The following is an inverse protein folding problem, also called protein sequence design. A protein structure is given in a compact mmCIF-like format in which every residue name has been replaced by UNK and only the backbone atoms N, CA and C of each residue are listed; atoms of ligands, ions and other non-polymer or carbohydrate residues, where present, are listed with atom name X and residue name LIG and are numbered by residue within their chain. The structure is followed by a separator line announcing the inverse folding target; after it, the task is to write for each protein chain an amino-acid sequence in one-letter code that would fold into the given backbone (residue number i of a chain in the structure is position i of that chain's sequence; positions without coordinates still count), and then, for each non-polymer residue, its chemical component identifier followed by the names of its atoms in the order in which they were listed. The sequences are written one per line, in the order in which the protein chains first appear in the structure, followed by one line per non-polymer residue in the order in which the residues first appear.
data_IF_504822214732
#
_entry.id   IF_504822214732
#
_cell.length_a   1.000
_cell.length_b   1.000
_cell.length_c   1.000
_cell.angle_alpha   90.00
_cell.angle_beta   90.00
_cell.angle_gamma   90.00
#
_symmetry.space_group_name_H-M   'P 1'
#
loop_
_entity.id
_entity.type
_entity.pdbx_description
1 polymer ?
#
# COMPACT_ATOMS: atom_id res chain seq x y z
N UNK A 1 15.98 -9.53 42.27
CA UNK A 1 17.07 -10.14 40.82
C UNK A 1 16.61 -9.42 39.94
N UNK A 2 17.69 -8.94 39.21
CA UNK A 2 17.59 -7.14 38.32
C UNK A 2 17.76 -8.13 36.63
N UNK A 3 16.32 -8.15 36.18
CA UNK A 3 15.86 -8.68 34.47
C UNK A 3 17.24 -8.59 33.76
N UNK A 4 18.27 -8.61 33.66
CA UNK A 4 19.32 -8.17 32.24
C UNK A 4 18.65 -8.38 30.85
N UNK A 5 17.73 -6.75 30.56
CA UNK A 5 16.87 -6.73 29.49
C UNK A 5 18.65 -6.92 28.47
N UNK A 6 18.95 -8.24 28.04
CA UNK A 6 19.98 -8.13 26.60
C UNK A 6 18.90 -7.22 25.36
N UNK A 7 19.08 -6.26 24.84
CA UNK A 7 19.15 -5.67 23.83
C UNK A 7 19.76 -5.97 22.89
N UNK A 8 18.81 -7.33 22.06
CA UNK A 8 19.01 -8.32 20.39
C UNK A 8 19.78 -7.10 19.55
N UNK A 9 20.81 -6.45 19.69
CA UNK A 9 21.33 -5.66 18.29
C UNK A 9 21.56 -6.32 16.86
N UNK A 10 20.52 -6.67 15.53
CA UNK A 10 20.69 -6.96 14.85
C UNK A 10 21.72 -5.91 13.54
N UNK A 11 23.02 -6.45 13.43
CA UNK A 11 24.02 -4.75 12.65
C UNK A 11 23.77 -5.56 11.03
N UNK A 12 22.99 -4.54 10.50
CA UNK A 12 23.37 -4.32 8.90
C UNK A 12 23.87 -3.12 8.61
N UNK A 13 25.46 -3.61 8.28
CA UNK A 13 25.92 -2.33 7.99
C UNK A 13 26.62 -2.04 8.98
N UNK A 14 26.85 -2.22 10.41
CA UNK A 14 27.77 -1.85 11.34
C UNK A 14 27.49 -0.42 12.03
N UNK A 15 25.83 -0.14 11.44
CA UNK A 15 24.55 0.81 12.48
C UNK A 15 23.53 -0.16 13.19
N UNK A 16 24.02 -0.81 14.30
CA UNK A 16 23.03 -1.26 15.47
C UNK A 16 22.07 -0.66 15.99
N UNK A 17 20.88 -0.12 15.37
CA UNK A 17 20.09 0.77 15.64
C UNK A 17 19.02 -0.08 16.80
N UNK A 18 18.53 0.25 17.77
CA UNK A 18 18.01 -0.28 18.90
C UNK A 18 16.37 -0.41 18.17
N UNK A 19 15.67 -1.59 18.63
CA UNK A 19 14.10 -2.23 18.00
C UNK A 19 13.14 -1.24 18.82
N UNK A 20 13.87 -0.22 19.84
CA UNK A 20 12.78 0.56 19.97
C UNK A 20 12.55 2.14 19.16
N UNK A 21 13.83 2.48 18.73
CA UNK A 21 13.91 3.65 17.47
C UNK A 21 13.02 2.83 16.21
N UNK A 22 13.76 2.01 15.95
CA UNK A 22 12.69 1.33 14.97
C UNK A 22 11.36 1.35 14.88
N UNK A 23 10.58 0.66 15.90
CA UNK A 23 9.25 0.91 16.19
C UNK A 23 8.49 2.33 16.31
N UNK A 24 9.47 3.10 17.24
CA UNK A 24 8.56 4.00 17.18
C UNK A 24 9.21 4.80 15.98
N UNK A 25 9.54 5.34 14.91
CA UNK A 25 9.83 5.49 13.77
C UNK A 25 8.55 5.11 12.94
N UNK A 26 8.30 3.80 12.71
CA UNK A 26 7.27 3.11 12.08
C UNK A 26 6.23 3.70 12.25
N UNK A 27 5.80 3.73 13.76
CA UNK A 27 4.52 3.70 14.18
C UNK A 27 4.10 5.26 14.04
N UNK A 28 5.53 6.46 14.44
CA UNK A 28 5.48 7.94 14.35
C UNK A 28 5.23 7.98 12.85
N UNK A 29 5.39 7.61 11.70
CA UNK A 29 5.47 7.77 10.54
C UNK A 29 4.17 7.19 10.23
N UNK A 30 3.76 6.10 10.31
CA UNK A 30 2.52 5.51 9.65
C UNK A 30 1.17 6.16 10.15
N UNK A 31 0.85 6.40 11.37
CA UNK A 31 0.04 6.96 12.11
C UNK A 31 -0.47 8.22 11.00
N UNK A 32 0.12 9.60 11.47
CA UNK A 32 -0.42 10.60 10.32
C UNK A 32 -0.58 10.07 9.09
N UNK A 33 0.45 9.09 8.14
CA UNK A 33 0.14 9.09 6.91
C UNK A 33 -0.73 7.84 6.80
N UNK A 34 -1.95 7.18 7.80
CA UNK A 34 -2.94 6.25 7.60
C UNK A 34 -4.21 7.52 8.03
N UNK A 35 -3.96 8.68 8.74
CA UNK A 35 -5.05 9.78 9.06
C UNK A 35 -5.09 10.68 7.88
N UNK A 36 -3.83 11.00 7.18
CA UNK A 36 -3.99 11.51 6.04
C UNK A 36 -5.17 10.47 4.75
N UNK A 37 -4.58 9.35 4.76
CA UNK A 37 -5.08 8.34 3.76
C UNK A 37 -6.92 8.52 4.04
N UNK A 38 -6.72 8.28 5.46
CA UNK A 38 -8.42 8.10 5.93
C UNK A 38 -9.19 9.51 5.65
N UNK A 39 -8.63 10.52 5.81
CA UNK A 39 -9.12 11.73 5.28
C UNK A 39 -9.19 12.69 3.55
N UNK A 40 -8.44 11.89 2.53
CA UNK A 40 -8.41 11.91 1.35
C UNK A 40 -9.71 10.92 1.20
N UNK A 41 -9.75 10.16 1.45
CA UNK A 41 -10.48 8.88 1.30
C UNK A 41 -12.02 9.22 1.73
N UNK A 42 -11.96 9.88 2.88
CA UNK A 42 -13.60 10.77 3.57
C UNK A 42 -13.93 11.96 2.48
N UNK A 43 -13.29 12.71 2.02
CA UNK A 43 -13.06 13.87 1.20
C UNK A 43 -13.92 13.44 -0.11
N UNK A 44 -13.55 12.25 -0.83
CA UNK A 44 -14.30 11.06 -2.06
C UNK A 44 -15.14 10.80 -1.72
N UNK A 45 -15.58 10.22 -0.41
CA UNK A 45 -16.92 9.37 -0.38
C UNK A 45 -17.99 10.56 -0.45
N UNK A 46 -17.87 12.06 0.39
CA UNK A 46 -18.33 12.67 0.97
C UNK A 46 -18.93 13.96 -0.23
N UNK A 47 -17.81 13.76 -1.35
CA UNK A 47 -18.21 14.08 -2.27
C UNK A 47 -18.81 13.74 -3.77
N UNK A 48 -20.01 13.61 -4.11
CA UNK A 48 -19.82 12.73 -5.53
C UNK A 48 -19.72 13.82 -6.52
N UNK A 49 -19.49 14.97 -6.72
CA UNK A 49 -19.40 15.77 -7.52
C UNK A 49 -17.54 14.97 -8.52
N UNK A 50 -16.81 15.03 -7.18
CA UNK A 50 -15.60 14.37 -7.31
C UNK A 50 -15.53 13.19 -7.87
N UNK A 51 -16.15 11.94 -7.07
CA UNK A 51 -16.52 10.88 -8.10
C UNK A 51 -16.67 10.54 -9.21
N UNK A 52 -17.53 11.41 -10.04
CA UNK A 52 -17.79 11.56 -11.59
C UNK A 52 -16.25 11.28 -12.45
N UNK A 53 -15.31 12.21 -12.07
CA UNK A 53 -14.34 12.27 -12.47
C UNK A 53 -13.51 11.04 -12.75
N UNK A 54 -13.42 10.82 -13.96
CA UNK A 54 -12.55 9.25 -14.44
C UNK A 54 -11.03 9.09 -13.72
N UNK A 55 -10.48 10.25 -13.58
CA UNK A 55 -9.07 10.05 -12.98
C UNK A 55 -9.12 9.71 -11.30
N UNK A 56 -10.43 9.69 -10.59
CA UNK A 56 -10.09 9.98 -9.12
C UNK A 56 -10.27 8.45 -8.93
N UNK A 57 -11.29 7.71 -9.98
CA UNK A 57 -11.03 6.16 -9.24
C UNK A 57 -10.01 5.62 -9.48
N UNK A 58 -9.07 5.59 -10.03
CA UNK A 58 -7.85 5.29 -10.06
C UNK A 58 -6.94 5.64 -8.56
N UNK A 59 -7.01 6.57 -8.54
CA UNK A 59 -6.73 7.24 -7.10
C UNK A 59 -7.36 6.70 -5.59
N UNK A 60 -8.68 6.23 -5.50
CA UNK A 60 -9.19 6.13 -4.79
C UNK A 60 -8.84 4.76 -4.69
N UNK A 61 -8.74 3.52 -5.68
CA UNK A 61 -8.17 2.39 -5.72
C UNK A 61 -7.25 2.22 -5.38
N UNK A 62 -5.96 3.00 -5.41
CA UNK A 62 -4.69 3.32 -4.95
C UNK A 62 -4.90 3.63 -3.26
N UNK A 63 -5.50 4.28 -3.09
CA UNK A 63 -5.83 4.50 -1.40
C UNK A 63 -6.39 3.27 -0.48
N UNK A 64 -7.71 2.76 -1.30
CA UNK A 64 -7.70 1.53 -0.56
C UNK A 64 -7.05 0.38 -0.37
N UNK A 65 -6.19 0.31 -1.50
CA UNK A 65 -5.07 -0.40 -1.53
C UNK A 65 -4.07 -0.16 -0.71
N UNK A 66 -3.33 1.07 -0.45
CA UNK A 66 -2.54 1.05 0.82
C UNK A 66 -2.94 0.98 2.08
N UNK A 67 -4.45 1.34 2.71
CA UNK A 67 -5.07 1.21 3.96
C UNK A 67 -5.06 -0.19 4.07
N UNK A 68 -5.72 -0.88 3.20
CA UNK A 68 -5.57 -2.08 3.32
C UNK A 68 -4.06 -3.23 3.31
N UNK A 69 -2.96 -2.49 2.37
CA UNK A 69 -1.46 -2.94 2.60
C UNK A 69 -1.09 -2.89 4.06
N UNK A 70 -1.56 -1.23 4.73
CA UNK A 70 -1.10 -0.70 6.17
C UNK A 70 -1.78 -1.78 6.93
N UNK A 71 -3.12 -2.16 7.50
CA UNK A 71 -3.45 -2.53 7.80
C UNK A 71 -3.16 -4.24 7.92
N UNK A 72 -2.98 -4.35 7.14
CA UNK A 72 -2.27 -6.10 7.27
C UNK A 72 -0.73 -5.85 7.49
N UNK A 73 -0.05 -5.27 6.53
CA UNK A 73 1.44 -5.66 6.97
C UNK A 73 2.19 -4.67 8.11
N UNK A 74 1.63 -4.27 9.09
CA UNK A 74 1.59 -3.11 10.13
C UNK A 74 1.80 -3.92 10.93
N UNK A 75 0.67 -5.16 11.80
CA UNK A 75 0.38 -5.96 12.76
C UNK A 75 1.38 -6.82 12.18
N UNK A 76 1.34 -7.53 11.19
CA UNK A 76 2.53 -8.86 11.15
C UNK A 76 3.65 -8.67 11.18
N UNK A 77 4.29 -7.03 10.72
CA UNK A 77 5.65 -6.54 10.84
C UNK A 77 5.95 -6.37 12.72
N UNK A 78 4.53 -5.47 13.12
CA UNK A 78 5.26 -5.73 14.69
C UNK A 78 5.27 -6.42 15.64
N UNK A 79 4.33 -7.74 15.44
CA UNK A 79 4.31 -8.79 15.63
C UNK A 79 5.13 -9.84 15.95
N UNK A 80 5.79 -9.92 14.34
CA UNK A 80 7.49 -10.22 14.11
C UNK A 80 8.34 -9.14 14.90
N UNK A 81 8.39 -8.21 14.95
CA UNK A 81 9.53 -7.37 15.62
C UNK A 81 9.48 -7.52 17.02
N UNK A 82 8.93 -8.02 17.76
CA UNK A 82 8.33 -8.78 19.15
C UNK A 82 8.83 -9.72 19.79
N UNK A 83 8.17 -10.59 18.81
CA UNK A 83 8.61 -12.07 19.33
C UNK A 83 9.42 -12.87 18.46
N UNK A 84 10.32 -12.14 17.25
CA UNK A 84 11.17 -12.58 16.60
C UNK A 84 10.81 -13.67 15.80
N UNK A 85 9.78 -13.94 15.89
CA UNK A 85 8.96 -15.12 14.67
C UNK A 85 7.70 -14.87 14.69
N UNK A 86 7.06 -15.20 13.39
CA UNK A 86 5.68 -15.40 12.85
C UNK A 86 4.95 -16.27 13.53
N UNK A 87 3.99 -15.14 14.55
CA UNK A 87 2.84 -16.56 15.40
C UNK A 87 1.55 -16.02 14.50
N UNK A 88 0.69 -16.77 14.52
CA UNK A 88 1.40 -18.40 14.32
C UNK A 88 1.66 -18.55 13.30
N UNK A 89 2.85 -19.88 13.67
CA UNK A 89 3.25 -19.69 13.03
C UNK A 89 3.28 -21.19 11.39
N UNK A 90 2.12 -21.01 10.97
CA UNK A 90 1.90 -21.53 10.20
C UNK A 90 1.62 -20.88 8.35
N UNK A 91 2.22 -22.17 7.33
CA UNK A 91 2.48 -21.78 6.22
C UNK A 91 1.61 -20.94 5.56
N UNK A 92 0.40 -20.51 5.74
CA UNK A 92 -0.66 -19.68 5.41
C UNK A 92 -0.47 -18.25 5.59
N UNK A 93 0.30 -18.14 7.40
CA UNK A 93 0.72 -16.56 7.26
C UNK A 93 1.29 -16.17 6.44
N UNK A 94 2.81 -16.97 6.75
CA UNK A 94 3.68 -16.81 6.07
C UNK A 94 3.84 -16.83 4.67
N UNK A 95 2.64 -17.62 3.65
CA UNK A 95 2.21 -16.78 2.78
C UNK A 95 1.46 -15.21 2.28
N UNK A 96 0.46 -15.46 2.95
CA UNK A 96 -0.26 -13.95 3.19
C UNK A 96 0.56 -13.35 3.84
N UNK A 97 1.65 -12.74 4.45
CA UNK A 97 2.66 -11.82 4.34
C UNK A 97 3.38 -11.54 3.16
N UNK A 98 3.93 -12.59 2.92
CA UNK A 98 4.63 -12.52 1.35
C UNK A 98 3.74 -12.12 0.22
N UNK A 99 2.65 -12.03 0.28
CA UNK A 99 1.72 -11.46 -0.54
C UNK A 99 1.76 -10.18 -0.22
N UNK A 100 1.46 -9.88 0.62
CA UNK A 100 1.32 -8.69 1.70
C UNK A 100 1.92 -7.57 1.38
N UNK A 101 3.50 -7.75 1.62
CA UNK A 101 4.88 -7.13 1.36
C UNK A 101 4.76 -7.32 -0.16
N UNK A 102 4.93 -7.88 -0.66
CA UNK A 102 5.17 -8.27 -2.65
C UNK A 102 3.81 -7.93 -3.54
N UNK A 103 3.15 -8.30 -2.71
CA UNK A 103 1.93 -8.14 -3.85
C UNK A 103 1.72 -6.57 -3.86
N UNK A 104 0.93 -6.47 -2.57
CA UNK A 104 0.29 -5.19 -2.16
C UNK A 104 1.14 -3.92 -2.67
N UNK A 105 2.90 -4.10 -2.46
CA UNK A 105 3.79 -3.46 -2.54
C UNK A 105 3.98 -2.58 -4.18
N UNK A 106 3.97 -3.84 -5.03
CA UNK A 106 3.82 -4.27 -6.48
C UNK A 106 2.81 -3.47 -6.81
N UNK A 107 1.08 -3.73 -6.54
CA UNK A 107 0.29 -3.02 -6.89
C UNK A 107 0.23 -2.00 -6.58
N UNK A 108 0.58 -1.18 -5.71
CA UNK A 108 0.91 0.15 -5.26
C UNK A 108 1.57 0.76 -6.13
N UNK A 109 2.97 0.23 -6.30
CA UNK A 109 3.81 1.22 -7.56
C UNK A 109 3.47 1.03 -8.95
N UNK A 110 2.52 0.02 -8.95
CA UNK A 110 2.16 -0.40 -10.45
C UNK A 110 0.69 0.26 -10.66
N UNK A 111 -0.39 1.02 -9.71
CA UNK A 111 -1.18 1.90 -9.68
C UNK A 111 -0.59 3.10 -9.86
N UNK A 112 0.61 3.74 -9.17
CA UNK A 112 0.95 5.16 -9.42
C UNK A 112 1.84 5.43 -10.10
N UNK A 113 2.18 4.53 -10.63
CA UNK A 113 2.91 4.69 -12.45
C UNK A 113 1.41 4.50 -13.67
N UNK A 114 0.45 3.63 -13.06
CA UNK A 114 -0.63 4.17 -14.13
C UNK A 114 -1.20 5.61 -13.72
N UNK A 115 -1.16 5.46 -12.51
CA UNK A 115 -1.91 7.26 -12.28
C UNK A 115 -0.97 8.83 -13.05
N UNK A 116 0.13 8.26 -12.77
CA UNK A 116 0.98 9.07 -13.37
C UNK A 116 0.93 9.38 -14.85
N UNK A 117 0.72 7.19 -16.04
CA UNK A 117 0.57 7.95 -17.40
C UNK A 117 -0.45 8.36 -17.28
N UNK A 118 -1.81 8.34 -16.98
CA UNK A 118 -3.08 8.42 -17.15
C UNK A 118 -3.34 9.92 -17.01
N UNK A 119 -2.55 10.41 -15.86
CA UNK A 119 -2.76 11.86 -16.10
C UNK A 119 -1.86 12.51 -17.32
N UNK A 120 -0.47 12.10 -17.58
CA UNK A 120 -0.36 12.43 -18.62
C UNK A 120 -0.58 12.17 -20.07
N UNK A 121 -1.70 11.10 -20.20
CA UNK A 121 -2.57 10.99 -21.58
C UNK A 121 -3.53 12.09 -21.27
N UNK A 122 -4.46 12.30 -20.12
CA UNK A 122 -5.62 12.86 -20.12
C UNK A 122 -5.65 14.84 -20.32
N UNK A 123 -3.80 14.94 -20.21
CA UNK A 123 -3.06 16.64 -20.17
C UNK A 123 -2.94 16.47 -22.16
N UNK A 124 -2.02 15.76 -22.60
CA UNK A 124 -1.61 15.80 -23.64
C UNK A 124 -2.96 15.14 -24.98
N UNK A 125 -3.42 14.57 -24.60
CA UNK A 125 -4.03 13.27 -25.42
C UNK A 125 -5.95 13.45 -25.10
N UNK A 126 -6.34 14.25 -24.69
CA UNK A 126 -8.25 14.57 -24.06
C UNK A 126 -8.53 13.82 -25.62
N UNK A 127 -8.42 13.84 -26.91
CA UNK A 127 -9.29 13.17 -27.79
C UNK A 127 -9.07 11.85 -27.83
N UNK A 128 -8.39 11.43 -26.85
CA UNK A 128 -8.39 9.32 -26.92
C UNK A 128 -9.44 8.99 -25.39
N UNK A 129 -9.70 9.82 -24.99
CA UNK A 129 -10.93 9.76 -23.88
C UNK A 129 -11.96 10.21 -24.22
N UNK A 130 -12.22 10.77 -25.59
CA UNK A 130 -13.28 11.39 -25.66
C UNK A 130 -14.99 10.15 -26.45
N UNK A 131 -14.40 8.91 -26.58
CA UNK A 131 -15.11 7.65 -26.71
C UNK A 131 -15.51 6.83 -25.87
N UNK A 132 -16.67 5.91 -25.16
CA UNK A 132 -16.77 4.89 -24.23
C UNK A 132 -16.14 3.58 -24.30
N UNK A 133 -15.31 2.95 -25.59
CA UNK A 133 -14.47 2.14 -26.19
C UNK A 133 -13.54 2.57 -25.80
N UNK A 134 -12.66 3.43 -26.08
CA UNK A 134 -11.30 3.87 -26.18
C UNK A 134 -10.78 4.48 -24.27
N UNK A 135 -11.84 4.81 -23.70
CA UNK A 135 -11.79 5.04 -22.74
C UNK A 135 -11.60 3.62 -21.56
N UNK A 136 -12.46 2.13 -22.03
CA UNK A 136 -12.35 0.94 -21.40
C UNK A 136 -11.11 0.88 -21.67
N UNK A 137 -10.65 0.86 -22.50
CA UNK A 137 -8.74 0.42 -23.21
C UNK A 137 -8.08 0.72 -22.30
N UNK A 138 -8.00 2.00 -22.59
CA UNK A 138 -6.76 2.95 -21.76
C UNK A 138 -7.33 3.07 -20.66
N UNK A 139 -8.42 2.91 -19.73
CA UNK A 139 -8.70 3.27 -18.20
C UNK A 139 -8.88 1.88 -17.22
N UNK A 140 -9.85 1.18 -18.15
CA UNK A 140 -10.37 0.05 -17.53
C UNK A 140 -9.15 -1.38 -17.28
N UNK A 141 -8.99 -1.22 -18.33
CA UNK A 141 -7.65 -2.60 -19.05
C UNK A 141 -6.83 -2.53 -18.29
N UNK A 142 -5.98 -1.69 -17.90
CA UNK A 142 -4.61 -1.86 -17.25
C UNK A 142 -4.79 -1.57 -15.45
N UNK A 143 -6.18 -1.02 -15.15
CA UNK A 143 -6.36 -1.25 -13.81
C UNK A 143 -7.09 -3.05 -13.60
N UNK A 144 -7.42 -3.29 -14.63
CA UNK A 144 -8.01 -4.85 -14.16
C UNK A 144 -6.39 -5.80 -14.63
N UNK A 145 -5.67 -5.71 -15.29
CA UNK A 145 -4.42 -6.48 -15.39
C UNK A 145 -3.66 -6.47 -13.99
N UNK A 146 -3.77 -4.84 -13.20
CA UNK A 146 -2.90 -5.18 -12.06
C UNK A 146 -3.75 -5.84 -11.23
N UNK A 147 -5.08 -5.91 -10.87
CA UNK A 147 -5.74 -6.96 -9.98
C UNK A 147 -5.72 -8.37 -10.37
N UNK A 148 -5.55 -8.39 -11.79
CA UNK A 148 -5.32 -10.22 -12.30
C UNK A 148 -3.67 -10.11 -11.57
N UNK A 149 -2.90 -9.61 -11.73
CA UNK A 149 -1.22 -9.96 -11.37
C UNK A 149 -1.61 -9.77 -10.22
N UNK A 150 -2.20 -9.60 -9.54
CA UNK A 150 -2.17 -9.25 -7.65
C UNK A 150 -2.60 -10.79 -7.28
N UNK A 151 -4.00 -11.57 -8.34
CA UNK A 151 -4.08 -13.06 -7.72
C UNK A 151 -3.30 -13.66 -8.52
N UNK A 152 -2.44 -13.63 -8.93
CA UNK A 152 -1.53 -14.67 -9.73
C UNK A 152 -0.47 -14.82 -9.14
N UNK A 153 0.26 -13.85 -8.55
CA UNK A 153 1.09 -14.03 -8.00
C UNK A 153 0.96 -13.99 -6.21
#
# INVERSE_FOLDING_TARGET
MADNITTTTVSIGGISLSTSIRFGLLIGSEIPSLVCSLFVLYNFIFDPALLRSLPHHAIICLNITRILFKCIDVPLYLNYTIMDEVWPPTAAICLVWWLADYGFYNACVAFTAWISIEQHIFIYHNHWLSTPRKRFFVHYLPLFLIIVYLLVV
#
